data_IF_504994270895
#
_entry.id   IF_504994270895
#
_cell.length_a   1.000
_cell.length_b   1.000
_cell.length_c   1.000
_cell.angle_alpha   90.00
_cell.angle_beta   90.00
_cell.angle_gamma   90.00
#
_symmetry.space_group_name_H-M   'P 1'
#
loop_
_entity.id
_entity.type
_entity.pdbx_description
1 polymer ?
#
# COMPACT_ATOMS: atom_id res chain seq x y z
N UNK A 1 48.74 52.82 0.80
CA UNK A 1 47.98 52.41 1.86
C UNK A 1 47.16 51.90 0.46
N UNK A 2 47.03 50.47 0.33
CA UNK A 2 46.05 49.81 -0.47
C UNK A 2 45.22 49.25 0.36
N UNK A 3 43.89 49.44 -0.11
CA UNK A 3 42.64 48.70 0.27
C UNK A 3 42.31 47.77 -0.07
N UNK A 4 41.68 46.66 1.04
CA UNK A 4 41.58 45.09 0.29
C UNK A 4 40.09 44.94 0.05
N UNK A 5 40.55 44.54 -1.41
CA UNK A 5 39.23 43.67 -1.84
C UNK A 5 38.13 42.79 -1.26
N UNK A 6 36.94 43.51 -1.50
CA UNK A 6 35.78 43.02 -0.92
C UNK A 6 35.87 41.73 -1.65
N UNK A 7 35.45 40.53 -1.51
CA UNK A 7 34.97 39.57 -2.46
C UNK A 7 33.46 39.85 -2.33
N UNK A 8 32.66 39.18 -3.76
CA UNK A 8 31.19 39.64 -4.13
C UNK A 8 30.37 38.27 -3.22
N UNK A 9 29.44 39.08 -2.44
CA UNK A 9 28.15 37.82 -1.78
C UNK A 9 28.25 36.65 -2.57
N UNK A 10 28.31 35.85 -1.77
CA UNK A 10 28.15 34.62 -2.06
C UNK A 10 26.63 34.05 -2.31
N UNK A 11 26.23 33.66 -3.82
CA UNK A 11 24.70 33.53 -3.83
C UNK A 11 24.17 32.02 -2.79
N UNK A 12 23.04 32.37 -2.75
CA UNK A 12 22.14 31.65 -1.52
C UNK A 12 22.27 29.82 -2.42
N UNK A 13 22.50 28.76 -1.96
CA UNK A 13 22.44 27.51 -2.83
C UNK A 13 21.15 27.42 -3.37
N UNK A 14 21.28 27.15 -4.75
CA UNK A 14 19.85 27.03 -5.43
C UNK A 14 19.06 26.05 -5.00
N UNK A 15 18.19 25.85 -4.48
CA UNK A 15 17.21 24.37 -4.07
C UNK A 15 17.49 23.72 -5.39
N UNK A 16 17.71 22.65 -5.97
CA UNK A 16 18.13 21.96 -6.96
C UNK A 16 16.58 21.44 -7.03
N UNK A 17 15.85 21.74 -8.18
CA UNK A 17 14.40 21.26 -7.74
C UNK A 17 14.15 19.80 -7.82
N UNK A 18 13.20 19.11 -7.12
CA UNK A 18 13.23 18.17 -6.01
C UNK A 18 12.99 16.67 -7.36
N UNK A 19 12.43 17.46 -8.80
CA UNK A 19 12.54 17.18 -10.29
C UNK A 19 13.42 17.02 -11.07
N UNK A 20 14.72 17.14 -11.02
CA UNK A 20 15.69 17.30 -12.07
C UNK A 20 15.86 15.75 -12.26
N UNK A 21 16.08 15.68 -13.48
CA UNK A 21 16.88 14.01 -13.79
C UNK A 21 17.66 13.45 -13.00
N UNK A 22 18.48 14.45 -12.15
CA UNK A 22 19.65 13.88 -11.13
C UNK A 22 19.05 12.71 -10.07
N UNK A 23 18.24 14.15 -9.41
CA UNK A 23 17.14 13.91 -8.51
C UNK A 23 16.37 12.53 -8.53
N UNK A 24 15.94 12.45 -9.76
CA UNK A 24 15.21 11.14 -10.44
C UNK A 24 15.94 10.38 -10.26
N UNK A 25 17.01 9.88 -10.79
CA UNK A 25 17.94 9.09 -10.76
C UNK A 25 18.86 8.86 -9.67
N UNK A 26 19.13 9.25 -8.54
CA UNK A 26 18.91 9.77 -7.30
C UNK A 26 18.14 8.68 -6.09
N UNK A 27 16.81 8.83 -7.10
CA UNK A 27 15.70 8.23 -6.13
C UNK A 27 15.65 6.67 -7.13
N UNK A 28 15.92 6.74 -7.90
CA UNK A 28 15.56 5.71 -8.91
C UNK A 28 17.25 4.38 -8.19
N UNK A 29 18.03 5.28 -7.91
CA UNK A 29 19.08 4.17 -7.20
C UNK A 29 18.79 3.86 -6.26
N UNK A 30 18.13 4.69 -5.27
CA UNK A 30 17.50 4.62 -3.62
C UNK A 30 16.77 3.40 -3.98
N UNK A 31 15.36 3.21 -4.47
CA UNK A 31 15.08 2.72 -4.80
C UNK A 31 15.40 1.20 -4.58
N UNK A 32 16.28 1.65 -6.24
CA UNK A 32 17.10 -0.24 -6.44
C UNK A 32 18.15 -0.76 -5.17
N UNK A 33 18.26 -0.16 -4.02
CA UNK A 33 19.14 -0.05 -3.00
C UNK A 33 18.18 -0.61 -2.22
N UNK A 34 17.25 0.37 -1.68
CA UNK A 34 16.53 -0.47 -0.55
C UNK A 34 15.66 -1.90 -1.16
N UNK A 35 15.34 -1.91 -2.79
CA UNK A 35 14.80 -3.13 -2.77
C UNK A 35 15.96 -3.84 -2.79
N UNK A 36 17.34 -3.75 -2.95
CA UNK A 36 18.46 -4.28 -2.88
C UNK A 36 18.54 -4.99 -1.44
N UNK A 37 18.41 -4.34 -0.38
CA UNK A 37 18.24 -4.18 1.20
C UNK A 37 17.35 -5.16 1.55
N UNK A 38 16.30 -4.74 1.09
CA UNK A 38 14.56 -6.03 1.08
C UNK A 38 14.84 -7.41 0.64
N UNK A 39 15.63 -7.60 -0.72
CA UNK A 39 16.44 -9.05 -0.80
C UNK A 39 16.81 -9.68 0.00
N UNK A 40 18.37 -8.79 0.60
CA UNK A 40 19.14 -9.16 1.57
C UNK A 40 18.45 -9.22 3.32
N UNK A 41 17.45 -8.35 3.33
CA UNK A 41 16.41 -8.98 4.52
C UNK A 41 15.80 -9.91 4.36
N UNK A 42 15.23 -10.26 3.19
CA UNK A 42 14.13 -11.84 2.65
C UNK A 42 15.54 -12.87 2.98
N UNK A 43 16.69 -12.57 2.40
CA UNK A 43 17.86 -13.47 2.65
C UNK A 43 18.20 -13.43 4.08
N UNK A 44 17.93 -12.67 4.88
CA UNK A 44 18.64 -12.30 6.70
C UNK A 44 17.66 -12.97 7.25
N UNK A 45 16.49 -13.17 6.65
CA UNK A 45 15.32 -13.64 7.81
C UNK A 45 15.63 -14.88 8.16
N UNK A 46 15.70 -14.74 9.50
CA UNK A 46 16.25 -16.37 10.10
C UNK A 46 15.29 -17.46 9.51
N UNK A 47 15.33 -18.49 9.13
CA UNK A 47 15.40 -19.60 8.87
C UNK A 47 14.23 -20.18 9.41
N UNK A 48 12.97 -20.64 8.71
CA UNK A 48 12.20 -20.84 8.60
C UNK A 48 11.37 -22.00 9.97
N UNK A 49 12.50 -22.41 10.44
CA UNK A 49 12.27 -23.33 11.42
C UNK A 49 13.40 -22.15 12.64
N UNK A 50 13.39 -21.52 12.28
CA UNK A 50 13.67 -20.74 13.85
C UNK A 50 12.58 -19.63 14.33
N UNK A 51 12.04 -19.32 13.31
CA UNK A 51 10.44 -18.81 13.10
C UNK A 51 9.44 -19.59 13.66
N UNK A 52 9.59 -21.01 12.80
CA UNK A 52 8.83 -22.09 13.66
C UNK A 52 9.13 -21.93 15.09
N UNK A 53 10.28 -22.05 15.90
CA UNK A 53 10.73 -22.16 17.11
C UNK A 53 9.75 -21.35 18.15
N UNK A 54 9.20 -20.34 17.54
CA UNK A 54 8.36 -19.46 18.45
C UNK A 54 6.77 -19.61 18.24
N UNK A 55 6.57 -20.75 17.08
CA UNK A 55 5.07 -21.04 16.43
C UNK A 55 5.19 -22.33 15.64
N UNK A 56 6.28 -23.52 16.20
CA UNK A 56 7.20 -23.85 15.78
C UNK A 56 6.50 -25.33 14.99
N UNK A 57 5.53 -25.78 15.45
CA UNK A 57 4.56 -27.23 14.50
C UNK A 57 4.05 -26.74 13.39
N UNK A 58 3.93 -25.61 12.96
CA UNK A 58 2.99 -25.40 11.98
C UNK A 58 3.47 -24.87 10.86
N UNK A 59 4.84 -23.92 10.81
CA UNK A 59 5.34 -23.26 9.47
C UNK A 59 6.02 -24.26 9.10
N UNK A 60 6.67 -25.48 9.57
CA UNK A 60 7.92 -27.01 9.32
C UNK A 60 7.39 -27.92 8.42
N UNK A 61 6.16 -27.62 7.93
CA UNK A 61 5.16 -28.14 6.93
C UNK A 61 5.41 -27.58 5.57
N UNK A 62 5.59 -26.41 5.73
CA UNK A 62 5.25 -25.90 4.32
C UNK A 62 6.53 -25.41 3.46
N UNK A 63 7.36 -25.21 3.43
CA UNK A 63 8.62 -26.02 2.73
C UNK A 63 9.10 -26.97 1.73
N UNK A 64 9.39 -27.13 0.87
CA UNK A 64 9.70 -25.70 -0.47
C UNK A 64 9.69 -26.85 -1.58
N UNK A 65 8.97 -25.64 -2.52
CA UNK A 65 8.55 -26.24 -4.07
C UNK A 65 9.25 -24.92 -4.82
N UNK A 66 8.98 -23.80 -4.63
CA UNK A 66 8.90 -23.06 -5.07
C UNK A 66 10.44 -22.04 -5.86
N UNK A 67 11.47 -22.82 -6.40
CA UNK A 67 12.73 -22.27 -6.97
C UNK A 67 12.24 -21.51 -8.41
N UNK A 68 12.24 -20.27 -8.34
CA UNK A 68 12.08 -19.35 -9.16
C UNK A 68 13.25 -19.55 -10.71
N UNK A 69 12.63 -19.94 -11.21
CA UNK A 69 13.46 -20.24 -12.59
C UNK A 69 13.96 -18.79 -13.28
N UNK A 70 15.17 -18.09 -12.95
CA UNK A 70 15.60 -17.22 -13.57
C UNK A 70 15.48 -17.14 -15.18
N UNK A 71 14.46 -16.97 -16.02
CA UNK A 71 14.65 -16.54 -17.01
C UNK A 71 15.30 -15.17 -17.83
N UNK A 72 15.73 -15.47 -19.35
CA UNK A 72 16.61 -13.74 -19.83
C UNK A 72 15.36 -12.82 -19.92
N UNK A 73 14.18 -13.07 -19.72
CA UNK A 73 12.86 -12.35 -19.89
C UNK A 73 13.14 -11.97 -18.43
N UNK A 74 13.73 -12.17 -17.09
CA UNK A 74 13.90 -11.51 -15.79
C UNK A 74 14.71 -10.91 -16.12
N UNK A 75 16.10 -10.87 -16.60
CA UNK A 75 17.38 -9.94 -16.81
C UNK A 75 16.88 -8.78 -17.63
N UNK A 76 16.03 -8.84 -18.66
CA UNK A 76 15.63 -8.14 -19.09
C UNK A 76 14.56 -6.83 -18.50
N UNK A 77 14.05 -7.34 -17.41
CA UNK A 77 13.05 -6.70 -16.83
C UNK A 77 13.42 -5.99 -15.71
N UNK A 78 14.43 -5.76 -15.18
CA UNK A 78 15.60 -4.70 -13.95
C UNK A 78 15.51 -3.72 -14.83
N UNK A 79 15.24 -3.61 -16.44
CA UNK A 79 15.40 -2.15 -17.21
C UNK A 79 14.27 -1.64 -17.11
N UNK A 80 13.21 -2.40 -16.77
CA UNK A 80 11.93 -1.44 -16.78
C UNK A 80 11.13 -0.66 -17.71
N UNK A 81 11.38 0.35 -17.52
CA UNK A 81 10.80 1.46 -18.19
C UNK A 81 11.96 1.65 -19.52
N UNK A 82 13.26 1.85 -19.02
CA UNK A 82 14.40 1.55 -19.83
C UNK A 82 14.46 0.60 -21.06
N UNK A 83 14.09 -0.45 -20.91
CA UNK A 83 13.79 -1.76 -21.65
C UNK A 83 13.94 -1.04 -23.20
N UNK A 84 14.99 -0.97 -24.18
CA UNK A 84 14.93 -0.53 -25.15
C UNK A 84 13.64 -1.38 -26.28
N UNK A 85 13.56 -2.69 -25.78
CA UNK A 85 13.20 -3.56 -26.83
C UNK A 85 11.53 -3.25 -26.57
N UNK A 86 11.25 -2.55 -25.48
CA UNK A 86 9.54 -2.13 -25.40
C UNK A 86 8.87 -3.33 -24.75
N UNK A 87 8.18 -3.20 -23.73
CA UNK A 87 7.19 -4.10 -23.27
C UNK A 87 6.00 -4.45 -24.28
N UNK A 88 5.41 -6.35 -24.18
CA UNK A 88 4.76 -6.70 -24.88
C UNK A 88 3.86 -6.59 -24.41
N UNK A 89 2.20 -6.56 -25.31
CA UNK A 89 0.83 -6.53 -24.73
C UNK A 89 1.01 -7.52 -24.10
N UNK A 90 -0.50 -7.62 -23.41
CA UNK A 90 -0.96 -8.55 -22.34
C UNK A 90 -1.75 -9.52 -23.50
N UNK A 91 -2.12 -10.67 -23.17
CA UNK A 91 -2.32 -11.76 -24.21
C UNK A 91 -3.34 -12.54 -23.62
N UNK A 92 -4.25 -13.38 -23.99
CA UNK A 92 -5.14 -14.27 -23.15
C UNK A 92 -5.02 -15.42 -22.79
N UNK A 93 -3.46 -15.58 -22.35
CA UNK A 93 -2.88 -16.29 -21.59
C UNK A 93 -2.55 -15.77 -19.78
N UNK A 94 -2.91 -14.34 -19.89
CA UNK A 94 -2.31 -13.19 -18.62
C UNK A 94 -3.24 -13.12 -18.31
N UNK A 95 -3.56 -12.65 -17.01
CA UNK A 95 -4.52 -12.12 -16.20
C UNK A 95 -4.37 -10.83 -15.80
N UNK A 96 -4.94 -9.72 -15.87
CA UNK A 96 -4.69 -8.22 -15.69
C UNK A 96 -5.71 -7.58 -14.70
N UNK A 97 -4.50 -7.35 -13.77
CA UNK A 97 -5.22 -6.14 -12.61
C UNK A 97 -4.95 -4.61 -13.02
N UNK A 98 -5.95 -3.64 -12.85
CA UNK A 98 -5.85 -2.75 -12.63
C UNK A 98 -6.43 -1.99 -11.31
N UNK A 99 -5.24 -0.97 -10.90
CA UNK A 99 -5.88 -0.67 -9.14
C UNK A 99 -6.25 0.48 -9.05
N UNK A 100 -7.48 1.05 -8.62
CA UNK A 100 -8.04 2.23 -7.88
C UNK A 100 -6.77 3.03 -7.76
N UNK A 101 -7.04 4.46 -8.37
CA UNK A 101 -5.89 5.52 -8.16
C UNK A 101 -6.67 6.70 -7.48
N UNK A 102 -5.53 7.45 -7.61
CA UNK A 102 -6.42 9.35 -7.76
C UNK A 102 -5.24 10.12 -8.49
N UNK A 103 -5.89 11.15 -9.32
CA UNK A 103 -5.51 12.12 -9.63
C UNK A 103 -5.41 13.04 -9.16
N UNK A 104 -3.67 14.21 -9.29
CA UNK A 104 -3.64 14.92 -8.63
C UNK A 104 -3.27 16.40 -9.30
N UNK A 105 -3.06 17.39 -8.95
CA UNK A 105 -2.83 18.55 -9.78
C UNK A 105 -1.09 18.74 -9.84
N UNK A 106 -0.43 19.06 -11.05
CA UNK A 106 0.96 19.42 -11.00
C UNK A 106 1.01 20.52 -11.64
N UNK A 107 2.27 20.95 -11.68
CA UNK A 107 2.45 22.61 -12.10
C UNK A 107 2.12 24.01 -11.83
N UNK A 108 2.53 24.91 -12.01
CA UNK A 108 2.77 25.92 -12.14
C UNK A 108 1.09 26.76 -12.11
N UNK A 109 0.59 27.65 -11.89
CA UNK A 109 -0.19 28.40 -11.50
C UNK A 109 -1.35 28.80 -13.29
N UNK A 110 -0.19 28.98 -14.21
CA UNK A 110 0.01 28.68 -15.20
C UNK A 110 -0.38 27.80 -16.78
N UNK A 111 0.35 26.34 -15.92
CA UNK A 111 0.64 25.33 -16.69
C UNK A 111 0.21 24.05 -15.83
N UNK A 112 -1.07 24.41 -14.92
CA UNK A 112 -1.55 23.20 -14.03
C UNK A 112 -1.77 22.05 -15.23
N UNK A 113 -1.24 20.74 -14.73
CA UNK A 113 -1.79 19.31 -15.65
C UNK A 113 -2.44 18.42 -14.55
N UNK A 114 -3.44 17.88 -14.97
CA UNK A 114 -3.68 16.24 -14.00
C UNK A 114 -2.72 15.22 -14.13
N UNK A 115 -2.01 14.60 -12.92
CA UNK A 115 -1.58 13.48 -13.08
C UNK A 115 -1.74 12.61 -12.37
N UNK A 116 -1.91 11.38 -12.67
CA UNK A 116 -2.27 10.38 -11.74
C UNK A 116 -1.16 9.10 -11.90
N UNK A 117 -0.67 8.56 -10.67
CA UNK A 117 -0.16 6.70 -10.66
C UNK A 117 -1.07 5.64 -11.08
N UNK A 118 -0.43 5.20 -12.54
CA UNK A 118 -1.21 3.80 -12.38
C UNK A 118 -0.39 2.94 -12.27
N UNK A 119 -1.01 1.66 -11.08
CA UNK A 119 -0.57 0.68 -10.65
C UNK A 119 -1.52 -0.60 -11.62
N UNK A 120 -0.78 -1.51 -12.09
CA UNK A 120 -0.85 -2.69 -12.85
C UNK A 120 -0.20 -3.72 -12.57
N UNK A 121 -0.67 -4.88 -12.26
CA UNK A 121 -0.11 -6.31 -12.15
C UNK A 121 -0.78 -7.26 -13.38
N UNK A 122 0.33 -7.85 -13.79
CA UNK A 122 0.24 -8.94 -14.56
C UNK A 122 0.52 -10.49 -14.38
N UNK A 123 0.03 -11.14 -14.51
CA UNK A 123 0.22 -12.25 -14.19
C UNK A 123 -0.13 -13.92 -15.27
N UNK A 124 0.90 -14.86 -14.83
CA UNK A 124 0.30 -15.81 -16.00
C UNK A 124 -1.31 -16.69 -15.41
N UNK A 125 -2.21 -16.98 -15.75
CA UNK A 125 -2.78 -18.09 -14.96
C UNK A 125 -1.94 -19.43 -15.50
N UNK A 126 -1.71 -19.79 -13.63
CA UNK A 126 -1.32 -21.08 -13.79
C UNK A 126 -1.93 -22.40 -13.41
N UNK A 127 -1.32 -23.51 -13.85
CA UNK A 127 -1.64 -24.99 -13.83
C UNK A 127 -1.68 -25.49 -12.07
N UNK A 128 -2.76 -25.98 -12.06
CA UNK A 128 -3.73 -26.27 -10.68
C UNK A 128 -2.84 -27.18 -9.64
N UNK A 129 -1.72 -27.74 -10.23
CA UNK A 129 -0.99 -28.83 -9.15
C UNK A 129 -0.52 -28.00 -7.95
N UNK A 130 0.26 -26.69 -8.31
CA UNK A 130 0.48 -26.13 -6.77
C UNK A 130 -0.22 -25.38 -6.02
N UNK A 131 -1.77 -24.70 -6.62
CA UNK A 131 -2.50 -24.65 -6.05
C UNK A 131 -3.14 -25.33 -5.11
N UNK A 132 -3.21 -26.97 -5.32
CA UNK A 132 -3.61 -28.05 -4.77
C UNK A 132 -2.85 -28.17 -3.04
N UNK A 133 -0.97 -27.89 -3.78
CA UNK A 133 -0.46 -28.19 -2.47
C UNK A 133 -0.64 -26.96 -1.70
N UNK A 134 -0.22 -25.54 -1.90
CA UNK A 134 -0.70 -24.70 -1.36
C UNK A 134 -1.67 -24.82 -0.12
N UNK A 135 -3.14 -24.92 -0.72
CA UNK A 135 -4.12 -24.85 -0.19
C UNK A 135 -3.96 -26.32 1.09
N UNK A 136 -3.63 -27.45 0.65
CA UNK A 136 -3.12 -28.41 1.99
C UNK A 136 -2.23 -28.21 2.92
N UNK A 137 -0.88 -27.12 2.13
CA UNK A 137 -0.61 -26.49 3.35
C UNK A 137 -0.74 -25.34 4.17
N UNK A 138 -2.13 -24.61 4.18
CA UNK A 138 -2.18 -23.60 4.71
C UNK A 138 -3.40 -24.39 5.32
N UNK A 139 -4.28 -25.46 5.12
CA UNK A 139 -5.49 -26.02 6.11
C UNK A 139 -4.67 -27.00 6.93
N UNK A 140 -3.20 -27.41 6.72
CA UNK A 140 -2.68 -28.42 7.92
C UNK A 140 -1.92 -26.97 8.63
N UNK A 141 -1.85 -26.61 8.58
CA UNK A 141 -0.88 -25.19 9.55
C UNK A 141 -2.15 -24.95 10.63
N UNK A 142 -3.29 -24.43 9.79
CA UNK A 142 -4.76 -24.11 10.35
C UNK A 142 -5.41 -25.57 11.27
N UNK A 143 -4.72 -26.77 11.33
CA UNK A 143 -5.77 -27.67 11.83
C UNK A 143 -7.13 -28.01 11.06
N UNK A 144 -7.14 -27.81 10.03
CA UNK A 144 -8.34 -28.01 9.16
C UNK A 144 -8.45 -29.40 8.06
N UNK A 145 -8.92 -30.19 8.98
CA UNK A 145 -8.77 -31.83 8.31
C UNK A 145 -9.74 -32.05 7.36
N UNK A 146 -10.89 -31.45 7.72
CA UNK A 146 -11.52 -31.95 6.11
C UNK A 146 -12.85 -31.01 5.76
N UNK A 147 -13.31 -30.23 6.43
CA UNK A 147 -13.94 -29.00 5.85
C UNK A 147 -13.77 -28.37 4.35
N UNK A 148 -14.41 -28.99 3.96
CA UNK A 148 -14.81 -28.81 2.12
C UNK A 148 -14.62 -27.09 2.13
N UNK A 149 -15.82 -26.42 2.70
CA UNK A 149 -16.07 -25.19 2.59
C UNK A 149 -14.77 -24.36 2.68
N UNK A 150 -14.17 -24.53 4.02
CA UNK A 150 -12.94 -23.75 4.38
C UNK A 150 -11.81 -24.18 3.19
N UNK A 151 -11.63 -25.48 3.21
CA UNK A 151 -10.66 -25.42 1.38
C UNK A 151 -11.15 -25.18 0.57
N UNK A 152 -12.19 -24.73 0.00
CA UNK A 152 -12.78 -24.23 -0.81
C UNK A 152 -12.46 -22.34 -0.90
N UNK A 153 -12.89 -21.98 0.49
CA UNK A 153 -12.34 -20.16 0.95
C UNK A 153 -10.64 -20.50 0.24
N UNK A 154 -10.25 -21.13 0.95
CA UNK A 154 -8.11 -21.37 1.44
C UNK A 154 -8.03 -20.96 -0.32
N UNK A 155 -8.89 -22.02 -1.52
CA UNK A 155 -8.28 -22.08 -2.30
C UNK A 155 -8.36 -20.86 -3.37
N UNK A 156 -9.95 -20.31 -2.84
CA UNK A 156 -10.14 -19.05 -3.51
C UNK A 156 -9.37 -17.77 -3.48
N UNK A 157 -8.70 -17.64 -2.27
CA UNK A 157 -7.60 -16.39 -1.55
C UNK A 157 -6.42 -16.44 -2.04
N UNK A 158 -5.96 -17.94 -2.18
CA UNK A 158 -4.68 -18.41 -2.14
C UNK A 158 -4.19 -18.39 -3.59
N UNK A 159 -5.83 -18.30 -4.96
CA UNK A 159 -5.41 -18.06 -6.05
C UNK A 159 -4.14 -17.41 -6.70
N UNK A 160 -4.39 -15.88 -6.33
CA UNK A 160 -3.49 -14.74 -6.66
C UNK A 160 -1.88 -15.36 -5.79
N UNK A 161 -1.87 -15.91 -5.08
CA UNK A 161 -0.58 -15.75 -4.84
C UNK A 161 0.19 -17.27 -5.63
N UNK A 162 -0.42 -17.97 -6.15
CA UNK A 162 0.36 -18.98 -6.49
C UNK A 162 0.28 -18.77 -8.31
N UNK A 163 -0.11 -17.70 -8.76
CA UNK A 163 0.15 -17.34 -9.98
C UNK A 163 1.60 -16.94 -10.51
N UNK A 164 2.25 -16.87 -11.54
CA UNK A 164 3.42 -16.56 -11.84
C UNK A 164 2.97 -15.01 -12.56
N UNK A 165 4.40 -14.11 -11.51
CA UNK A 165 4.26 -12.73 -12.27
C UNK A 165 4.78 -12.86 -13.72
N UNK A 166 4.26 -11.78 -14.46
CA UNK A 166 4.86 -11.52 -16.12
C UNK A 166 5.81 -10.18 -16.07
N UNK A 167 6.54 -10.79 -16.34
CA UNK A 167 7.79 -9.58 -16.46
C UNK A 167 7.66 -9.10 -17.91
N UNK A 168 7.91 -7.46 -18.09
CA UNK A 168 8.06 -6.58 -19.52
C UNK A 168 6.54 -6.93 -20.48
N UNK A 169 5.51 -6.62 -19.82
CA UNK A 169 3.92 -6.50 -20.06
C UNK A 169 3.65 -5.38 -19.77
N UNK A 170 3.00 -4.97 -20.92
CA UNK A 170 2.10 -3.74 -21.14
C UNK A 170 0.52 -3.58 -21.44
N UNK A 171 -0.02 -2.59 -20.70
CA UNK A 171 -1.61 -2.76 -20.91
C UNK A 171 -1.90 -1.45 -21.49
N UNK A 172 -2.60 -1.43 -22.48
CA UNK A 172 -3.16 -0.26 -22.44
C UNK A 172 -4.77 0.22 -21.76
N UNK A 173 -5.19 1.35 -21.63
CA UNK A 173 -6.16 1.63 -20.53
C UNK A 173 -6.73 3.09 -21.34
N UNK A 174 -8.14 3.05 -20.78
CA UNK A 174 -8.62 4.31 -21.04
C UNK A 174 -9.69 4.79 -20.42
N UNK A 175 -9.80 5.89 -20.02
CA UNK A 175 -10.66 6.54 -19.42
C UNK A 175 -11.78 7.17 -19.97
N UNK A 176 -12.99 7.00 -19.22
CA UNK A 176 -14.48 6.94 -19.36
C UNK A 176 -14.43 8.78 -20.08
N UNK A 177 -15.03 8.67 -21.56
CA UNK A 177 -14.79 10.46 -21.97
C UNK A 177 -13.21 10.90 -22.59
N UNK A 178 -12.36 9.69 -22.43
CA UNK A 178 -11.15 10.45 -22.91
C UNK A 178 -11.05 9.76 -24.94
N UNK A 179 -10.36 10.54 -25.03
CA UNK A 179 -10.17 9.90 -26.32
C UNK A 179 -8.71 9.30 -27.19
N UNK A 180 -7.90 9.13 -25.85
CA UNK A 180 -6.36 8.58 -26.11
C UNK A 180 -6.18 7.45 -24.82
N UNK A 181 -6.27 6.33 -25.35
CA UNK A 181 -5.66 5.54 -24.31
C UNK A 181 -3.91 5.61 -23.89
N UNK A 182 -4.36 5.08 -22.56
CA UNK A 182 -2.65 5.46 -21.90
C UNK A 182 -2.33 4.44 -21.87
N UNK A 183 -0.68 3.69 -22.75
CA UNK A 183 -0.20 2.41 -22.24
C UNK A 183 0.80 2.66 -20.71
N UNK A 184 0.16 1.76 -20.13
CA UNK A 184 1.12 1.44 -18.92
C UNK A 184 2.23 0.15 -19.05
N UNK A 185 2.89 0.04 -18.14
CA UNK A 185 4.21 -0.64 -18.05
C UNK A 185 5.47 -0.55 -18.54
N UNK A 186 6.40 -1.07 -18.91
CA UNK A 186 6.49 -2.51 -19.07
C UNK A 186 6.52 -2.83 -17.50
N UNK A 187 5.78 -4.07 -16.84
CA UNK A 187 5.57 -5.11 -15.62
C UNK A 187 7.26 -4.85 -15.49
N UNK A 188 8.21 -4.95 -14.19
CA UNK A 188 8.70 -5.39 -13.47
C UNK A 188 9.02 -6.79 -13.55
N UNK A 189 9.64 -7.22 -12.45
CA UNK A 189 10.33 -8.78 -11.48
C UNK A 189 8.64 -8.90 -10.72
N UNK A 190 8.41 -8.16 -10.29
CA UNK A 190 7.25 -8.57 -9.40
C UNK A 190 5.88 -8.61 -10.18
N UNK A 191 6.29 -8.34 -11.18
CA UNK A 191 4.59 -8.30 -12.49
C UNK A 191 3.84 -7.07 -12.36
N UNK A 192 4.44 -6.41 -11.41
CA UNK A 192 3.87 -4.51 -11.50
C UNK A 192 4.46 -3.98 -12.25
N UNK A 193 3.30 -2.75 -12.75
CA UNK A 193 4.00 -1.66 -13.35
C UNK A 193 3.56 -0.37 -12.31
N UNK A 194 3.96 0.71 -12.39
CA UNK A 194 3.76 1.86 -11.86
C UNK A 194 4.26 2.80 -12.98
N UNK A 195 3.04 3.53 -13.26
CA UNK A 195 3.52 4.44 -14.44
C UNK A 195 2.94 6.00 -13.52
N UNK A 196 3.50 6.92 -13.42
CA UNK A 196 2.74 8.60 -13.54
C UNK A 196 2.29 8.97 -15.12
N UNK A 197 1.28 9.22 -15.20
CA UNK A 197 0.91 9.40 -16.53
C UNK A 197 0.20 11.04 -16.78
N UNK A 198 -0.09 11.74 -17.39
CA UNK A 198 -0.91 12.74 -17.69
C UNK A 198 -2.60 12.42 -17.99
N UNK A 199 -3.46 12.44 -17.35
CA UNK A 199 -4.56 12.37 -17.19
C UNK A 199 -5.50 13.36 -18.18
N UNK A 200 -6.86 13.28 -18.92
CA UNK A 200 -8.08 14.01 -19.17
C UNK A 200 -8.14 15.04 -17.82
N UNK A 201 -8.92 16.33 -18.10
CA UNK A 201 -9.27 17.31 -17.05
C UNK A 201 -10.71 16.85 -16.50
N UNK A 202 -10.87 16.56 -15.39
CA UNK A 202 -11.80 16.56 -14.77
C UNK A 202 -11.85 17.60 -13.67
N UNK A 203 -13.06 17.84 -13.08
CA UNK A 203 -13.64 18.14 -11.63
C UNK A 203 -13.00 17.74 -10.47
N UNK A 204 -12.52 18.34 -9.80
CA UNK A 204 -12.11 17.95 -8.18
C UNK A 204 -13.17 17.08 -7.58
N UNK A 205 -13.39 15.91 -7.22
CA UNK A 205 -14.01 15.41 -6.29
C UNK A 205 -14.96 14.46 -7.23
N UNK A 206 -14.18 14.50 -8.41
CA UNK A 206 -14.56 13.70 -9.36
C UNK A 206 -14.21 11.77 -9.22
N UNK A 207 -14.99 11.18 -9.41
CA UNK A 207 -14.14 9.53 -9.54
C UNK A 207 -14.48 9.36 -11.55
N UNK A 208 -13.63 8.78 -12.06
CA UNK A 208 -13.92 8.29 -13.42
C UNK A 208 -13.18 7.14 -13.62
N UNK A 209 -14.37 6.44 -14.12
CA UNK A 209 -13.91 4.81 -14.69
C UNK A 209 -12.59 5.04 -15.90
N UNK A 210 -12.39 3.73 -15.55
CA UNK A 210 -11.26 3.58 -16.95
C UNK A 210 -10.91 2.00 -16.93
N UNK A 211 -10.99 1.57 -18.04
CA UNK A 211 -11.12 0.58 -18.40
C UNK A 211 -9.70 -0.43 -19.32
N UNK A 212 -9.32 -1.63 -19.04
CA UNK A 212 -8.28 -2.22 -19.93
C UNK A 212 -8.51 -2.08 -20.98
N UNK A 213 -7.69 -1.83 -22.30
CA UNK A 213 -7.92 -1.66 -24.01
C UNK A 213 -7.47 -3.13 -24.11
N UNK A 214 -7.99 -4.49 -24.35
CA UNK A 214 -7.46 -5.71 -24.50
C UNK A 214 -8.17 -6.47 -25.03
N UNK A 215 -7.44 -7.82 -25.91
CA UNK A 215 -8.47 -8.43 -26.23
C UNK A 215 -9.29 -9.47 -25.32
N UNK A 216 -10.73 -9.68 -26.08
CA UNK A 216 -11.58 -10.35 -25.51
C UNK A 216 -11.18 -12.04 -24.55
N UNK A 217 -11.67 -12.01 -23.28
CA UNK A 217 -11.35 -13.33 -22.79
C UNK A 217 -9.81 -13.26 -21.69
N UNK A 218 -9.45 -11.78 -21.63
CA UNK A 218 -8.60 -11.80 -20.80
C UNK A 218 -9.12 -12.01 -19.23
N UNK A 219 -8.92 -12.58 -18.44
CA UNK A 219 -9.37 -12.57 -16.78
C UNK A 219 -8.77 -11.36 -15.75
N UNK A 220 -9.73 -11.12 -14.99
CA UNK A 220 -8.69 -10.20 -13.84
C UNK A 220 -9.73 -8.38 -13.55
N UNK A 221 -9.28 -8.03 -13.14
CA UNK A 221 -9.99 -6.69 -12.50
C UNK A 221 -9.28 -5.60 -13.63
N UNK A 222 -9.99 -5.76 -14.75
CA UNK A 222 -9.82 -5.13 -15.99
C UNK A 222 -10.39 -3.27 -15.90
N UNK A 223 -11.27 -2.92 -14.98
CA UNK A 223 -11.75 -1.91 -14.51
C UNK A 223 -11.26 -1.13 -13.66
N UNK A 224 -10.94 -0.13 -13.52
CA UNK A 224 -10.92 0.75 -12.26
C UNK A 224 -11.33 1.73 -11.98
N UNK A 225 -10.86 2.53 -10.68
CA UNK A 225 -11.85 4.04 -10.74
C UNK A 225 -10.29 5.08 -10.39
N UNK A 226 -10.10 6.35 -11.06
CA UNK A 226 -9.45 7.35 -10.76
C UNK A 226 -10.30 8.39 -10.06
N UNK A 227 -9.85 8.70 -8.78
CA UNK A 227 -10.56 9.71 -8.01
C UNK A 227 -9.65 11.30 -8.38
N UNK A 228 -10.16 12.72 -8.28
CA UNK A 228 -9.50 13.51 -8.94
C UNK A 228 -9.67 14.46 -7.86
N UNK A 229 -8.43 14.52 -6.49
CA UNK A 229 -8.15 15.39 -5.85
C UNK A 229 -7.59 16.72 -5.81
N UNK A 230 -8.37 17.49 -5.23
CA UNK A 230 -7.66 19.11 -5.40
C UNK A 230 -6.77 19.21 -4.59
N UNK A 231 -6.06 20.33 -5.03
CA UNK A 231 -4.73 20.51 -4.51
C UNK A 231 -4.58 20.95 -2.87
N UNK A 232 -5.92 21.00 -2.07
CA UNK A 232 -6.12 21.83 -0.81
C UNK A 232 -7.36 21.14 -0.20
N UNK A 233 -7.25 21.44 0.81
CA UNK A 233 -8.97 20.53 1.46
C UNK A 233 -8.04 19.90 2.66
N UNK A 234 -9.05 18.82 3.41
CA UNK A 234 -8.43 17.77 3.81
C UNK A 234 -8.20 16.36 3.08
N UNK A 235 -7.73 15.76 3.85
CA UNK A 235 -7.50 13.85 2.89
C UNK A 235 -7.02 13.20 4.85
N UNK A 236 -7.82 11.78 4.27
CA UNK A 236 -7.70 10.52 4.95
C UNK A 236 -6.36 9.72 4.61
N UNK A 237 -5.70 9.50 5.39
CA UNK A 237 -4.36 8.09 5.26
C UNK A 237 -5.26 6.84 6.58
N UNK A 238 -5.14 6.02 5.70
CA UNK A 238 -5.90 4.82 7.30
C UNK A 238 -4.85 3.66 7.18
N UNK A 239 -4.15 3.25 7.89
CA UNK A 239 -3.53 1.45 8.10
C UNK A 239 -5.39 0.84 7.54
N UNK A 240 -5.14 -0.83 7.47
CA UNK A 240 -5.87 -1.58 7.25
C UNK A 240 -5.77 -2.67 7.72
N UNK A 241 -4.80 -3.46 8.40
CA UNK A 241 -4.40 -4.69 9.31
C UNK A 241 -4.36 -4.23 10.89
N UNK A 242 -5.81 -4.28 11.36
CA UNK A 242 -6.29 -4.33 13.40
C UNK A 242 -6.54 -2.85 13.46
N UNK A 243 -6.63 -2.08 12.31
CA UNK A 243 -7.40 -0.67 12.23
C UNK A 243 -8.45 -0.96 11.99
N UNK A 244 -9.07 -0.83 10.51
CA UNK A 244 -10.26 -1.03 9.90
C UNK A 244 -10.66 -2.65 9.64
N UNK A 245 -9.95 -3.57 9.54
CA UNK A 245 -9.83 -5.26 9.65
C UNK A 245 -9.20 -5.75 10.37
N UNK A 246 -10.43 -6.81 11.28
CA UNK A 246 -9.67 -7.70 12.09
C UNK A 246 -9.00 -8.47 10.81
N UNK A 247 -7.71 -8.73 11.59
CA UNK A 247 -6.32 -9.41 11.15
C UNK A 247 -5.18 -10.24 12.19
N UNK A 248 -5.58 -9.86 13.53
CA UNK A 248 -5.05 -10.40 14.63
C UNK A 248 -2.96 -10.48 14.11
N UNK A 249 -2.89 -9.55 13.83
CA UNK A 249 -1.34 -9.22 13.03
C UNK A 249 -0.22 -9.83 14.09
N UNK A 250 -0.30 -9.64 15.26
CA UNK A 250 0.28 -10.26 16.62
C UNK A 250 0.69 -12.08 16.26
N UNK A 251 -0.71 -12.56 16.16
CA UNK A 251 -0.76 -14.60 15.78
C UNK A 251 -0.48 -14.49 14.89
N UNK A 252 0.68 -15.36 14.09
CA UNK A 252 0.91 -15.86 12.48
C UNK A 252 -0.47 -17.15 11.81
N UNK A 253 -0.67 -17.53 12.98
CA UNK A 253 -2.27 -18.67 12.94
C UNK A 253 -3.17 -17.90 12.79
N UNK A 254 -3.55 -16.58 13.40
CA UNK A 254 -4.64 -15.43 13.44
C UNK A 254 -4.59 -14.82 12.17
N UNK A 255 -3.06 -14.66 11.51
CA UNK A 255 -2.76 -13.58 10.41
C UNK A 255 -3.83 -14.53 9.46
N UNK A 256 -3.03 -15.73 9.02
CA UNK A 256 -3.89 -16.78 8.25
C UNK A 256 -5.05 -17.08 8.34
N UNK A 257 -5.67 -17.21 9.36
CA UNK A 257 -7.32 -17.80 9.06
C UNK A 257 -7.92 -16.46 8.81
N UNK A 258 -7.62 -15.17 9.53
CA UNK A 258 -7.93 -13.77 9.33
C UNK A 258 -8.26 -13.54 7.78
N UNK A 259 -7.22 -14.41 6.93
CA UNK A 259 -6.96 -14.05 5.47
C UNK A 259 -7.67 -14.74 4.79
N UNK A 260 -7.35 -16.33 5.16
CA UNK A 260 -7.70 -17.50 4.00
C UNK A 260 -8.83 -17.83 4.49
N UNK A 261 -9.53 -18.32 5.67
CA UNK A 261 -10.18 -18.95 5.76
C UNK A 261 -11.71 -17.90 6.18
N UNK A 262 -11.92 -17.11 7.59
CA UNK A 262 -11.99 -16.16 7.93
C UNK A 262 -13.21 -15.55 6.86
N UNK A 263 -14.82 -14.88 7.49
CA UNK A 263 -14.92 -14.08 6.72
C UNK A 263 -14.38 -12.80 6.60
N UNK A 264 -14.21 -11.72 6.03
CA UNK A 264 -13.40 -10.10 6.21
C UNK A 264 -14.35 -9.40 7.79
N UNK A 265 -13.97 -9.03 8.48
CA UNK A 265 -14.80 -8.23 9.75
C UNK A 265 -14.36 -6.98 10.21
N UNK A 266 -15.65 -6.28 9.31
CA UNK A 266 -14.55 -4.67 10.26
C UNK A 266 -14.24 -4.59 11.80
N UNK A 267 -13.15 -3.77 12.00
CA UNK A 267 -13.30 -3.48 13.54
C UNK A 267 -14.18 -3.04 14.62
N UNK A 268 -14.86 -3.32 15.12
CA UNK A 268 -16.09 -3.16 15.85
C UNK A 268 -16.15 -1.25 16.19
N UNK A 269 -17.57 -0.43 15.63
CA UNK A 269 -17.48 0.93 15.50
C UNK A 269 -16.24 1.95 14.59
N UNK A 270 -15.72 1.46 13.86
CA UNK A 270 -15.11 2.03 12.96
C UNK A 270 -15.63 2.34 11.36
N UNK A 271 -16.65 1.27 11.18
CA UNK A 271 -17.20 1.96 9.31
C UNK A 271 -17.95 3.25 10.35
N UNK A 272 -18.75 3.09 11.52
CA UNK A 272 -19.34 4.33 11.44
C UNK A 272 -18.97 5.31 11.90
N UNK A 273 -17.47 5.40 12.69
CA UNK A 273 -16.26 6.61 12.31
C UNK A 273 -15.71 6.72 11.33
N UNK A 274 -15.72 6.31 10.87
CA UNK A 274 -15.32 6.74 8.88
C UNK A 274 -16.61 7.41 8.24
N UNK A 275 -17.80 6.30 8.43
CA UNK A 275 -18.97 7.62 7.53
C UNK A 275 -18.75 8.72 8.43
N UNK A 276 -18.85 9.24 9.75
CA UNK A 276 -19.04 10.39 10.37
C UNK A 276 -18.10 11.37 10.00
N UNK A 277 -16.27 10.98 9.75
CA UNK A 277 -15.51 11.81 9.50
C UNK A 277 -15.89 12.08 8.23
N UNK A 278 -16.09 11.15 7.36
CA UNK A 278 -16.51 11.47 5.67
C UNK A 278 -17.24 12.61 5.44
N UNK A 279 -18.19 12.11 6.40
CA UNK A 279 -19.03 13.22 6.69
C UNK A 279 -19.23 15.11 7.20
N UNK A 280 -18.22 14.89 8.03
CA UNK A 280 -17.74 16.09 8.15
C UNK A 280 -16.48 16.65 7.57
N UNK A 281 -15.82 16.00 6.57
CA UNK A 281 -14.83 16.43 5.76
C UNK A 281 -15.46 16.77 4.39
N UNK A 282 -16.73 16.46 3.74
CA UNK A 282 -17.37 16.72 2.55
C UNK A 282 -16.66 15.97 1.22
N UNK A 283 -17.50 15.72 0.37
CA UNK A 283 -17.28 15.13 -0.87
C UNK A 283 -15.68 15.27 -1.67
N UNK A 284 -14.97 16.29 -1.53
CA UNK A 284 -13.95 16.04 -2.43
C UNK A 284 -12.48 16.00 -0.99
N UNK A 285 -12.57 14.62 -0.52
CA UNK A 285 -11.64 14.34 0.74
C UNK A 285 -10.93 13.25 0.17
N UNK A 286 -10.12 12.88 -0.94
CA UNK A 286 -9.34 11.55 -0.97
C UNK A 286 -9.09 11.15 0.50
N UNK A 287 -9.19 9.51 0.25
CA UNK A 287 -8.92 8.82 1.33
C UNK A 287 -7.79 7.67 0.44
N UNK A 288 -6.71 7.31 1.46
CA UNK A 288 -6.17 6.16 1.41
C UNK A 288 -5.78 5.49 2.47
N UNK A 289 -5.79 4.18 1.56
CA UNK A 289 -5.70 2.96 2.74
C UNK A 289 -4.17 2.33 2.64
N UNK A 290 -3.25 2.18 3.53
CA UNK A 290 -2.26 2.07 3.49
C UNK A 290 -1.96 0.18 4.16
N UNK A 291 -1.60 -0.65 3.75
CA UNK A 291 -1.21 -1.63 3.77
C UNK A 291 0.22 -2.24 3.68
N UNK A 292 0.89 -2.95 5.24
CA UNK A 292 2.07 -3.96 4.49
C UNK A 292 1.87 -4.94 3.85
N UNK A 293 0.44 -5.46 3.74
CA UNK A 293 0.25 -6.68 2.96
C UNK A 293 0.39 -6.62 1.07
N UNK A 294 0.50 -7.75 0.57
CA UNK A 294 0.90 -7.57 -0.89
C UNK A 294 -0.30 -7.62 -1.04
N UNK A 295 0.30 -7.39 -2.48
CA UNK A 295 -0.66 -6.55 -3.44
C UNK A 295 -1.46 -7.46 -4.30
N UNK A 296 -0.90 -9.19 -4.29
CA UNK A 296 -1.81 -9.85 -4.29
C UNK A 296 -3.04 -10.09 -3.33
N UNK A 297 -3.27 -9.25 -2.34
CA UNK A 297 -4.54 -9.35 -1.22
C UNK A 297 -5.56 -8.01 -2.43
N UNK A 298 -4.91 -7.81 -3.15
CA UNK A 298 -5.85 -6.38 -3.54
C UNK A 298 -7.47 -6.83 -3.65
N UNK A 299 -7.62 -7.56 -4.42
CA UNK A 299 -9.20 -7.75 -5.23
C UNK A 299 -9.90 -8.04 -3.72
N UNK A 300 -9.13 -8.81 -2.49
CA UNK A 300 -9.78 -9.12 -1.35
C UNK A 300 -10.12 -7.65 -0.26
N UNK A 301 -9.06 -7.50 -0.54
CA UNK A 301 -9.25 -5.63 0.49
C UNK A 301 -10.01 -4.52 -0.24
N UNK A 302 -9.85 -4.60 -1.57
CA UNK A 302 -11.44 -3.79 -2.20
C UNK A 302 -12.15 -3.71 -2.22
N UNK A 303 -12.99 -5.25 -2.02
CA UNK A 303 -13.92 -5.76 -1.78
C UNK A 303 -14.43 -5.03 -0.35
N UNK A 304 -14.10 -5.32 0.47
CA UNK A 304 -13.85 -5.53 2.25
C UNK A 304 -13.85 -3.71 2.06
N UNK A 305 -12.91 -2.95 1.51
CA UNK A 305 -12.91 -1.39 1.71
C UNK A 305 -14.40 -0.92 1.12
N UNK A 306 -14.99 -1.10 -0.47
CA UNK A 306 -16.24 -0.78 -0.77
C UNK A 306 -17.41 -1.18 0.18
N UNK A 307 -17.29 -2.62 0.58
CA UNK A 307 -18.25 -3.01 1.32
C UNK A 307 -18.77 -1.78 2.89
N UNK A 308 -17.40 -1.40 3.28
CA UNK A 308 -17.58 -1.21 5.01
C UNK A 308 -16.96 0.22 5.23
N UNK A 309 -16.11 0.81 4.05
CA UNK A 309 -15.41 2.37 4.57
C UNK A 309 -15.48 3.21 3.10
N UNK A 310 -15.54 4.40 2.91
CA UNK A 310 -15.57 5.32 2.20
C UNK A 310 -14.61 4.85 0.85
N UNK A 311 -14.79 5.34 -0.49
CA UNK A 311 -13.93 4.67 -1.73
C UNK A 311 -12.64 5.76 -1.09
N UNK A 312 -11.27 4.94 -1.83
CA UNK A 312 -10.08 5.36 -1.50
C UNK A 312 -8.66 4.88 -2.41
N UNK A 313 -8.27 5.16 -2.24
CA UNK A 313 -6.68 4.58 -3.48
C UNK A 313 -6.16 3.45 -1.76
N UNK A 314 -6.27 2.58 -2.24
CA UNK A 314 -5.34 1.10 -1.66
C UNK A 314 -3.89 1.03 -2.05
N UNK A 315 -3.04 0.93 -1.45
CA UNK A 315 -1.50 0.74 -1.50
C UNK A 315 -1.02 0.10 -0.37
N UNK A 316 -1.01 -0.93 -1.33
CA UNK A 316 0.06 -2.23 -1.03
C UNK A 316 1.34 -2.36 -1.13
N UNK A 317 1.78 -3.48 -0.47
CA UNK A 317 3.19 -3.69 -0.61
C UNK A 317 3.46 -4.31 -2.35
N UNK A 318 4.43 -3.54 -3.38
CA UNK A 318 4.44 -4.29 -4.22
C UNK A 318 5.47 -5.53 -5.07
N UNK A 319 5.29 -6.32 -3.65
CA UNK A 319 6.11 -7.13 -3.62
C UNK A 319 4.96 -8.91 -3.97
N UNK A 320 4.95 -9.67 -4.77
CA UNK A 320 4.09 -10.69 -4.68
C UNK A 320 4.90 -11.86 -4.11
N UNK A 321 4.28 -12.63 -3.31
CA UNK A 321 4.61 -13.13 -2.24
C UNK A 321 4.12 -14.92 -2.83
N UNK A 322 4.96 -15.73 -2.62
CA UNK A 322 4.96 -17.15 -3.15
C UNK A 322 4.79 -18.30 -1.23
N UNK A 323 5.53 -17.70 -0.84
CA UNK A 323 5.42 -18.38 0.62
C UNK A 323 4.41 -18.31 1.56
N UNK A 324 4.29 -18.68 2.24
CA UNK A 324 3.56 -18.39 3.54
C UNK A 324 4.17 -17.83 4.33
N UNK A 325 5.50 -17.88 4.89
CA UNK A 325 6.53 -17.21 5.43
C UNK A 325 6.86 -15.84 5.15
N UNK A 326 6.99 -15.55 3.79
CA UNK A 326 6.92 -14.59 3.15
C UNK A 326 6.16 -13.36 3.32
N UNK A 327 4.73 -14.02 3.17
CA UNK A 327 3.67 -13.00 3.23
C UNK A 327 3.41 -13.12 5.22
N UNK A 328 3.71 -13.99 6.23
CA UNK A 328 4.06 -13.42 7.03
C UNK A 328 5.04 -12.43 7.53
N UNK A 329 5.76 -12.60 7.06
CA UNK A 329 7.29 -11.19 7.39
C UNK A 329 6.79 -10.08 6.74
N UNK A 330 6.15 -10.39 5.18
CA UNK A 330 5.75 -9.06 5.07
C UNK A 330 4.60 -7.93 5.46
N UNK A 331 4.12 -8.81 6.71
CA UNK A 331 2.66 -8.32 7.46
C UNK A 331 3.45 -7.80 9.12
N UNK A 332 4.47 -8.32 9.10
CA UNK A 332 5.12 -8.04 10.23
C UNK A 332 5.83 -7.21 10.77
N UNK A 333 7.25 -7.66 9.30
CA UNK A 333 8.75 -6.81 9.37
C UNK A 333 8.82 -5.41 8.66
N UNK A 334 9.79 -4.32 8.94
CA UNK A 334 10.09 -3.19 8.20
C UNK A 334 8.34 -2.61 7.88
N UNK A 335 7.24 -2.05 8.49
CA UNK A 335 6.37 -1.77 8.35
C UNK A 335 6.19 -0.40 8.47
N UNK A 336 7.51 -0.17 9.78
CA UNK A 336 7.11 1.59 9.82
C UNK A 336 7.81 2.51 8.48
N UNK A 337 8.98 1.80 8.24
CA UNK A 337 10.11 2.22 6.67
C UNK A 337 8.77 2.18 5.71
N UNK A 338 8.29 1.44 5.28
CA UNK A 338 7.31 0.76 4.13
C UNK A 338 5.88 2.05 4.19
N UNK A 339 5.52 2.26 5.62
CA UNK A 339 4.17 3.39 5.80
C UNK A 339 5.00 4.72 5.82
N UNK A 340 5.83 5.25 5.95
CA UNK A 340 7.03 6.14 5.98
C UNK A 340 7.16 6.66 4.45
N UNK A 341 7.58 5.40 3.48
CA UNK A 341 7.89 6.38 2.26
C UNK A 341 6.49 6.02 1.66
N UNK A 342 5.47 5.46 1.52
CA UNK A 342 4.16 5.70 1.21
C UNK A 342 3.84 7.14 1.48
N UNK A 343 3.62 7.48 2.71
CA UNK A 343 3.15 8.63 3.25
C UNK A 343 4.26 9.61 2.49
N UNK A 344 5.19 9.63 2.38
CA UNK A 344 6.29 10.37 1.95
C UNK A 344 5.78 10.68 -0.16
N UNK A 345 5.21 9.75 -0.26
CA UNK A 345 5.29 9.50 -1.78
C UNK A 345 3.43 10.25 -1.99
N UNK A 346 2.59 10.26 -0.92
CA UNK A 346 1.02 10.90 -0.77
C UNK A 346 1.69 12.06 -0.65
N UNK A 347 2.66 12.79 0.49
CA UNK A 347 2.98 14.27 0.24
C UNK A 347 3.41 14.86 -1.34
N UNK A 348 4.44 13.96 -1.66
CA UNK A 348 4.60 14.73 -3.06
C UNK A 348 3.17 14.64 -4.48
N UNK A 349 2.20 13.90 -3.79
CA UNK A 349 0.87 14.04 -4.97
C UNK A 349 0.33 15.34 -4.00
N UNK A 350 -0.05 15.45 -2.82
CA UNK A 350 -0.78 16.54 -2.23
C UNK A 350 -0.17 17.79 -0.60
N UNK A 351 0.92 17.91 -1.16
CA UNK A 351 1.84 18.49 -0.14
C UNK A 351 1.01 20.37 0.29
N UNK A 352 -0.07 19.86 0.15
CA UNK A 352 -0.87 21.45 0.31
C UNK A 352 -2.49 21.28 1.35
N UNK A 353 -2.74 20.01 1.32
CA UNK A 353 -3.72 19.28 2.08
C UNK A 353 -3.66 19.14 3.83
N UNK A 354 -4.40 19.06 4.23
CA UNK A 354 -4.58 18.39 5.82
C UNK A 354 -4.85 17.41 5.76
N UNK A 355 -3.96 16.61 6.86
CA UNK A 355 -4.08 15.04 6.87
C UNK A 355 -4.74 14.82 8.13
N UNK A 356 -5.61 13.75 8.38
CA UNK A 356 -6.12 13.19 9.60
C UNK A 356 -5.54 11.58 9.16
N UNK A 357 -5.19 11.35 10.29
CA UNK A 357 -3.91 9.85 10.08
C UNK A 357 -4.59 9.15 10.96
N UNK A 358 -4.98 7.78 10.40
CA UNK A 358 -5.62 6.82 11.41
C UNK A 358 -4.81 5.60 11.43
N UNK A 359 -4.66 4.69 12.46
CA UNK A 359 -3.76 3.80 12.69
C UNK A 359 -4.24 2.66 13.76
N UNK A 360 -3.46 1.81 14.39
CA UNK A 360 -3.54 0.89 15.70
C UNK A 360 -2.14 0.73 16.51
N UNK A 361 -2.26 0.12 17.47
CA UNK A 361 -1.27 0.51 18.26
C UNK A 361 -0.61 -1.49 18.37
N UNK A 362 -1.17 -1.74 17.14
CA UNK A 362 -0.21 -3.60 16.65
C UNK A 362 1.23 -3.49 16.11
N UNK A 363 1.09 -2.11 15.42
CA UNK A 363 1.91 -2.46 14.28
C UNK A 363 2.68 -0.82 15.10
N UNK A 364 3.58 -0.53 13.74
CA UNK A 364 4.52 0.64 13.98
C UNK A 364 3.80 2.17 13.40
N UNK A 365 2.18 2.65 13.50
CA UNK A 365 1.72 3.64 13.05
C UNK A 365 1.94 4.64 14.08
N UNK A 366 2.25 4.47 15.50
CA UNK A 366 2.18 5.45 16.00
C UNK A 366 4.10 6.40 15.67
N UNK A 367 5.02 5.10 15.67
CA UNK A 367 6.52 5.60 15.07
C UNK A 367 6.37 6.44 13.54
N UNK A 368 5.78 5.53 12.83
CA UNK A 368 5.78 6.36 11.19
C UNK A 368 4.69 7.47 11.08
N UNK A 369 3.92 7.88 12.21
CA UNK A 369 3.09 9.22 11.91
C UNK A 369 3.63 10.00 12.71
N UNK A 370 4.21 9.51 13.96
CA UNK A 370 5.20 10.68 14.06
C UNK A 370 6.26 11.07 13.48
N UNK A 371 7.06 10.00 13.05
CA UNK A 371 7.94 10.73 12.00
C UNK A 371 8.07 11.44 10.56
N UNK A 372 6.25 11.07 9.97
CA UNK A 372 5.82 11.64 8.95
C UNK A 372 5.54 13.44 9.44
N UNK A 373 5.08 13.78 10.70
CA UNK A 373 4.61 14.79 11.38
C UNK A 373 5.80 15.75 11.55
N UNK A 374 6.92 15.29 12.24
CA UNK A 374 8.41 15.67 12.73
C UNK A 374 8.99 15.97 10.95
N UNK A 375 8.68 15.27 9.94
CA UNK A 375 9.29 15.62 8.53
C UNK A 375 8.51 16.75 7.61
N UNK A 376 7.00 16.44 8.16
CA UNK A 376 6.68 17.50 7.05
C UNK A 376 5.71 18.40 8.07
N UNK A 377 6.12 19.63 8.63
CA UNK A 377 5.81 20.31 9.82
C UNK A 377 4.16 20.91 8.92
N UNK A 378 2.84 20.81 9.67
CA UNK A 378 1.54 21.06 9.29
C UNK A 378 0.71 20.85 8.36
N UNK A 379 1.52 19.18 7.51
CA UNK A 379 0.84 18.27 6.77
C UNK A 379 -0.35 17.83 7.37
N UNK A 380 0.14 17.01 8.63
CA UNK A 380 -0.45 15.98 9.42
C UNK A 380 -1.40 17.15 10.57
N UNK A 381 -2.49 16.89 10.48
CA UNK A 381 -3.36 17.97 11.41
C UNK A 381 -3.88 17.21 12.55
N UNK A 382 -4.28 15.58 12.40
CA UNK A 382 -4.37 14.92 13.57
C UNK A 382 -3.98 13.28 13.59
N UNK A 383 -3.96 12.99 14.52
CA UNK A 383 -3.22 11.64 14.27
C UNK A 383 -3.93 10.68 15.63
N UNK A 384 -4.97 9.71 15.00
CA UNK A 384 -5.95 9.16 15.49
C UNK A 384 -5.16 7.22 15.85
N UNK A 385 -4.91 6.96 16.81
CA UNK A 385 -4.34 5.58 17.17
C UNK A 385 -5.58 4.84 18.15
N UNK A 386 -5.90 3.37 17.48
CA UNK A 386 -6.70 2.62 18.02
C UNK A 386 -6.20 1.64 19.02
N UNK A 387 -6.01 1.85 20.04
CA UNK A 387 -5.68 0.69 21.30
C UNK A 387 -6.27 -0.48 21.15
N UNK A 388 -5.81 -1.60 20.25
CA UNK A 388 -6.23 -2.66 19.85
C UNK A 388 -6.25 -3.60 21.67
N UNK A 389 -7.68 -3.84 22.26
CA UNK A 389 -7.71 -4.92 23.35
C UNK A 389 -8.28 -5.72 23.09
N UNK A 390 -8.83 -6.15 22.14
CA UNK A 390 -9.64 -7.22 21.07
C UNK A 390 -9.01 -8.53 21.03
N UNK A 391 -7.50 -8.35 20.47
CA UNK A 391 -6.67 -9.12 20.30
C UNK A 391 -5.81 -10.04 21.59
N UNK A 392 -6.07 -11.43 21.36
CA UNK A 392 -5.43 -11.94 22.60
C UNK A 392 -3.28 -12.04 21.96
N UNK A 393 -3.17 -11.41 22.69
CA UNK A 393 -1.93 -11.13 22.31
C UNK A 393 -0.83 -11.19 23.41
N UNK A 394 0.48 -12.27 22.91
CA UNK A 394 1.62 -11.86 23.42
C UNK A 394 2.30 -10.41 23.01
N UNK A 395 2.78 -9.98 24.14
CA UNK A 395 3.35 -8.24 24.12
C UNK A 395 2.32 -7.13 23.80
N UNK A 396 0.88 -7.49 23.83
CA UNK A 396 -0.06 -6.65 23.32
C UNK A 396 0.06 -5.35 24.43
N UNK A 397 0.26 -5.41 25.95
CA UNK A 397 0.64 -4.87 26.96
C UNK A 397 1.69 -3.58 26.45
N UNK A 398 2.97 -4.24 26.31
CA UNK A 398 4.02 -3.46 26.26
C UNK A 398 3.45 -2.13 25.01
N UNK A 399 2.95 -2.96 24.03
CA UNK A 399 2.74 -2.00 22.33
C UNK A 399 1.78 -1.18 22.87
N UNK A 400 0.70 -1.79 24.11
CA UNK A 400 -0.14 -0.37 24.71
C UNK A 400 0.35 0.40 26.15
N UNK A 401 1.56 0.86 25.96
CA UNK A 401 2.45 1.78 26.96
C UNK A 401 2.03 3.03 26.78
N UNK A 402 1.48 3.76 27.60
CA UNK A 402 1.71 4.87 27.20
C UNK A 402 3.14 5.56 26.92
N UNK A 403 3.75 5.51 27.79
CA UNK A 403 5.32 5.73 27.29
C UNK A 403 5.58 5.35 25.94
N UNK A 404 5.21 4.71 25.17
CA UNK A 404 5.31 4.44 23.52
C UNK A 404 4.98 5.52 22.83
N UNK A 405 3.52 5.44 23.34
CA UNK A 405 2.79 7.00 22.53
C UNK A 405 3.69 8.39 22.66
N UNK A 406 3.60 8.25 24.01
CA UNK A 406 5.05 9.84 24.21
C UNK A 406 5.95 9.78 23.43
N UNK A 407 6.66 8.60 23.36
CA UNK A 407 8.07 8.83 22.61
C UNK A 407 7.70 8.83 21.48
N UNK A 408 6.51 8.22 20.78
CA UNK A 408 6.42 8.06 19.35
C UNK A 408 5.69 9.33 19.11
N UNK A 409 4.91 10.58 19.74
CA UNK A 409 4.34 11.13 19.51
C UNK A 409 5.46 12.34 20.05
N UNK A 410 6.84 12.33 20.89
CA UNK A 410 7.69 13.16 21.22
C UNK A 410 7.61 14.40 20.58
N UNK A 411 7.76 15.37 21.18
CA UNK A 411 7.81 17.16 20.51
C UNK A 411 6.18 17.68 19.49
N UNK A 412 5.44 16.47 19.58
CA UNK A 412 4.47 16.46 18.62
C UNK A 412 3.04 17.06 19.81
N UNK A 413 1.99 18.20 19.70
CA UNK A 413 1.33 19.17 20.05
C UNK A 413 0.45 17.87 20.99
N UNK A 414 -0.32 17.88 22.03
CA UNK A 414 -0.91 17.22 22.45
C UNK A 414 -2.19 17.13 21.83
N UNK A 415 -2.82 18.02 21.55
CA UNK A 415 -3.93 18.47 20.54
C UNK A 415 -4.03 18.03 19.40
N UNK A 416 -2.74 17.49 18.82
CA UNK A 416 -2.62 16.60 17.24
C UNK A 416 -2.61 15.33 17.17
N UNK A 417 -2.91 14.94 18.83
CA UNK A 417 -2.83 13.28 18.51
C UNK A 417 -3.95 12.59 19.69
N UNK A 418 -4.64 11.21 19.41
CA UNK A 418 -4.99 10.92 20.10
C UNK A 418 -5.54 9.37 20.00
N UNK A 419 -5.06 8.94 21.45
CA UNK A 419 -5.25 7.65 21.77
C UNK A 419 -6.58 7.19 21.84
N UNK A 420 -7.40 6.27 21.06
CA UNK A 420 -8.65 5.81 21.86
C UNK A 420 -8.71 4.10 21.63
N UNK A 421 -9.80 3.84 22.82
CA UNK A 421 -10.59 2.14 22.66
C UNK A 421 -12.01 2.47 21.53
N UNK A 422 -12.68 3.53 22.30
CA UNK A 422 -14.38 3.72 21.66
C UNK A 422 -13.89 4.58 20.50
N UNK A 423 -14.56 4.00 19.15
CA UNK A 423 -14.24 5.09 17.92
C UNK A 423 -15.11 6.10 18.34
N UNK A 424 -16.01 5.90 18.67
CA UNK A 424 -17.17 7.35 19.02
C UNK A 424 -16.22 8.60 19.76
N UNK A 425 -15.22 8.38 20.37
CA UNK A 425 -14.41 9.71 21.08
C UNK A 425 -14.09 10.14 20.05
N UNK A 426 -13.39 9.83 18.92
CA UNK A 426 -12.95 10.54 17.68
C UNK A 426 -13.99 11.32 17.06
N UNK A 427 -15.30 11.50 17.20
CA UNK A 427 -16.66 12.09 16.64
C UNK A 427 -15.88 13.61 16.72
N UNK A 428 -15.65 13.72 17.90
CA UNK A 428 -16.10 15.58 18.27
C UNK A 428 -14.66 15.59 17.99
N UNK A 429 -13.43 15.40 17.95
CA UNK A 429 -11.95 15.52 18.03
C UNK A 429 -11.83 15.62 16.39
N UNK A 430 -12.65 15.34 15.94
CA UNK A 430 -12.55 15.53 14.51
C UNK A 430 -13.02 16.85 13.97
N UNK A 431 -14.16 17.03 14.10
CA UNK A 431 -15.43 18.18 14.48
C UNK A 431 -14.66 19.37 14.80
N UNK A 432 -14.10 19.45 15.88
CA UNK A 432 -12.86 20.16 16.80
C UNK A 432 -11.99 20.39 15.69
N UNK A 433 -10.91 19.72 15.46
CA UNK A 433 -10.27 19.60 14.72
C UNK A 433 -10.32 20.42 12.92
N UNK A 434 -11.11 19.79 12.42
CA UNK A 434 -11.77 20.46 11.19
C UNK A 434 -12.62 22.04 11.49
N UNK A 435 -13.12 22.35 12.39
CA UNK A 435 -13.58 23.84 12.96
C UNK A 435 -12.33 25.06 12.67
N UNK A 436 -11.22 24.33 13.51
CA UNK A 436 -9.77 25.16 14.00
C UNK A 436 -9.00 25.19 12.30
N UNK A 437 -9.12 24.85 11.28
CA UNK A 437 -8.01 24.79 10.23
C UNK A 437 -8.40 24.45 9.12
#
# INVERSE_FOLDING_TARGET
MSEPNADPPQRPPQQEAIFSPSAIAADMQRRTRKQNNFEQVEAELPDPQKLAAASAAAVAGLTPGFTTRFSLAGVLGVLGSLNPFGGRPATRGDVVWLFDNMAYRTGGRFSASWEAEFVTAVFEQEQRSHLVEAVAGVARVLGIADDAAERKTIQERLIPFVWDVRVAKTVSVTQKGARRSIKLGPTGFNGVSANVMQVASYSKGTTVEATADLPSGIPGLLGMQTYYAGPTGWSVVSDIDDTIKVTTTSDPIGILRETFVEEPRPVAGMPELYKSIDGILKSDTPWFYLSASPYNLYPFLREFRDTHYPRGTLILRDTSWKTIAGLLAALTMGTEEYKVDRMKKIYGWLPKRKLIVIGDSTQSDPEAYGEIYRTFPGWIRLILIRKATDTAMFGLREKNEPARFEKAFKDIPKEAWHVFEDPNECVEIVQAKVKQG
#
